data_IF_358473256858
#
_entry.id   IF_358473256858
#
_cell.length_a   1.000
_cell.length_b   1.000
_cell.length_c   1.000
_cell.angle_alpha   90.00
_cell.angle_beta   90.00
_cell.angle_gamma   90.00
#
_symmetry.space_group_name_H-M   'P 1'
#
loop_
_entity.id
_entity.type
_entity.pdbx_description
1 polymer ?
2 non-polymer ?
3 non-polymer ?
4 non-polymer ?
5 water ?
#
# COMPACT_ATOMS: atom_id res chain seq x y z
N UNK A 9 7.57 3.81 -22.43
CA UNK A 9 8.10 2.48 -22.86
C UNK A 9 7.11 1.63 -23.58
N UNK A 10 7.21 1.41 -24.88
CA UNK A 10 6.22 0.60 -25.72
C UNK A 10 6.87 -0.41 -26.58
N UNK A 11 6.29 -1.58 -26.63
CA UNK A 11 6.94 -2.78 -27.26
C UNK A 11 6.13 -3.36 -28.41
N UNK A 12 6.76 -4.04 -29.41
CA UNK A 12 6.04 -4.64 -30.52
C UNK A 12 5.38 -5.97 -30.03
N UNK A 13 4.41 -6.46 -30.77
CA UNK A 13 3.46 -7.46 -30.22
C UNK A 13 4.11 -8.83 -30.39
N UNK A 14 4.13 -9.74 -29.34
CA UNK A 14 4.70 -11.08 -29.46
C UNK A 14 3.58 -11.93 -30.16
N UNK A 15 3.82 -12.42 -31.36
CA UNK A 15 2.69 -12.99 -32.15
C UNK A 15 2.08 -14.34 -31.59
N UNK A 16 2.64 -14.83 -30.51
CA UNK A 16 1.92 -15.92 -29.75
C UNK A 16 0.66 -15.40 -29.02
N UNK A 17 0.63 -14.11 -28.62
CA UNK A 17 -0.62 -13.36 -28.31
C UNK A 17 -1.47 -13.10 -29.61
N UNK A 18 -2.77 -13.45 -29.61
CA UNK A 18 -3.74 -13.11 -30.61
C UNK A 18 -4.29 -11.77 -30.20
N UNK A 19 -4.45 -10.85 -31.21
CA UNK A 19 -4.60 -9.38 -30.98
C UNK A 19 -5.90 -9.02 -30.24
N UNK A 20 -7.02 -9.73 -30.44
CA UNK A 20 -8.33 -9.27 -29.92
C UNK A 20 -8.26 -8.98 -28.34
N UNK A 21 -7.31 -9.54 -27.68
CA UNK A 21 -7.02 -9.30 -26.27
C UNK A 21 -6.35 -8.00 -25.97
N UNK A 22 -5.54 -7.46 -26.92
CA UNK A 22 -4.62 -6.38 -26.66
C UNK A 22 -5.33 -5.06 -26.15
N UNK A 23 -4.82 -4.38 -25.13
CA UNK A 23 -5.33 -3.10 -24.61
C UNK A 23 -4.18 -2.14 -24.37
N UNK A 24 -4.43 -0.86 -24.77
CA UNK A 24 -3.56 0.27 -24.42
C UNK A 24 -3.80 0.76 -22.99
N UNK A 25 -2.77 0.63 -22.19
CA UNK A 25 -2.75 1.03 -20.74
C UNK A 25 -1.40 0.85 -20.04
N UNK A 26 -0.80 1.90 -19.46
CA UNK A 26 0.38 1.83 -18.59
C UNK A 26 0.08 1.91 -17.11
N UNK A 27 0.70 1.06 -16.24
CA UNK A 27 0.60 1.06 -14.77
C UNK A 27 0.99 2.31 -14.02
N UNK A 28 1.84 3.14 -14.56
CA UNK A 28 2.19 4.45 -14.01
C UNK A 28 1.49 5.67 -14.64
N UNK A 29 1.05 5.46 -15.94
CA UNK A 29 0.06 6.30 -16.59
C UNK A 29 -1.28 5.65 -17.14
N UNK A 30 -2.20 5.44 -16.17
CA UNK A 30 -3.46 4.74 -16.40
C UNK A 30 -4.39 5.66 -17.24
N UNK A 31 -5.68 5.45 -17.42
CA UNK A 31 -6.43 6.17 -18.53
C UNK A 31 -6.54 7.69 -18.43
N UNK A 32 -6.26 8.27 -17.28
CA UNK A 32 -6.50 9.70 -17.11
C UNK A 32 -5.92 10.24 -15.80
N UNK A 33 -4.89 11.17 -15.86
CA UNK A 33 -4.24 11.75 -14.66
C UNK A 33 -5.14 12.67 -13.81
N UNK A 34 -6.37 12.99 -14.29
CA UNK A 34 -7.35 13.85 -13.53
C UNK A 34 -8.37 13.06 -12.67
N UNK A 35 -8.41 11.74 -12.81
CA UNK A 35 -9.26 10.82 -11.99
C UNK A 35 -8.50 10.18 -10.82
N UNK A 36 -9.35 9.56 -9.93
CA UNK A 36 -8.91 8.74 -8.73
C UNK A 36 -8.46 7.32 -9.23
N UNK A 37 -7.48 6.73 -8.61
CA UNK A 37 -6.78 5.59 -9.18
C UNK A 37 -7.73 4.46 -9.54
N UNK A 38 -8.79 4.23 -8.77
CA UNK A 38 -9.84 3.20 -9.12
C UNK A 38 -10.53 3.68 -10.48
N UNK A 39 -10.91 4.99 -10.55
CA UNK A 39 -11.61 5.50 -11.79
C UNK A 39 -10.67 5.75 -12.99
N UNK A 40 -9.31 5.84 -12.78
CA UNK A 40 -8.32 5.82 -13.79
C UNK A 40 -8.08 4.42 -14.40
N UNK A 41 -8.20 3.31 -13.63
CA UNK A 41 -8.04 1.94 -14.20
C UNK A 41 -9.40 1.31 -14.61
N UNK A 42 -10.51 1.88 -14.23
CA UNK A 42 -11.82 1.27 -14.54
C UNK A 42 -12.06 0.95 -16.02
N UNK A 43 -11.53 1.64 -17.08
CA UNK A 43 -11.70 1.34 -18.51
C UNK A 43 -11.39 -0.08 -18.85
N UNK A 44 -10.68 -0.88 -17.99
CA UNK A 44 -10.34 -2.29 -18.24
C UNK A 44 -11.49 -3.24 -17.94
N UNK A 45 -12.55 -2.76 -17.31
CA UNK A 45 -13.71 -3.52 -17.01
C UNK A 45 -14.94 -3.33 -17.93
N UNK A 46 -14.88 -2.62 -19.07
CA UNK A 46 -15.99 -2.58 -19.99
C UNK A 46 -16.42 -3.99 -20.48
N UNK A 47 -17.70 -4.09 -20.81
CA UNK A 47 -18.36 -5.50 -20.99
C UNK A 47 -17.91 -6.36 -22.17
N UNK A 48 -17.13 -5.76 -23.11
CA UNK A 48 -16.46 -6.45 -24.20
C UNK A 48 -15.08 -6.98 -23.70
N UNK A 49 -14.45 -6.49 -22.63
CA UNK A 49 -13.00 -6.67 -22.37
C UNK A 49 -12.80 -8.04 -21.83
N UNK A 50 -11.92 -8.91 -22.24
CA UNK A 50 -11.62 -10.17 -21.53
C UNK A 50 -11.18 -10.02 -20.02
N UNK A 51 -11.03 -11.17 -19.30
CA UNK A 51 -10.62 -11.24 -17.87
C UNK A 51 -9.08 -10.86 -17.70
N UNK A 52 -8.41 -10.75 -18.78
CA UNK A 52 -6.98 -10.47 -18.78
C UNK A 52 -6.60 -9.89 -20.13
N UNK A 53 -5.65 -8.97 -20.21
CA UNK A 53 -5.17 -8.27 -21.33
C UNK A 53 -3.66 -8.32 -21.42
N UNK A 54 -3.13 -8.23 -22.63
CA UNK A 54 -1.78 -7.82 -22.90
C UNK A 54 -1.79 -6.33 -23.31
N UNK A 55 -0.99 -5.57 -22.56
CA UNK A 55 -0.52 -4.19 -22.72
C UNK A 55 0.94 -4.30 -23.29
N UNK A 56 1.19 -3.56 -24.32
CA UNK A 56 2.53 -3.39 -25.00
C UNK A 56 3.33 -2.30 -24.26
N UNK A 57 2.70 -1.58 -23.35
CA UNK A 57 3.35 -0.54 -22.48
C UNK A 57 4.28 -1.07 -21.42
N UNK A 58 5.21 -0.25 -20.86
CA UNK A 58 6.19 -0.76 -19.89
C UNK A 58 7.16 -1.87 -20.46
N UNK A 59 7.37 -1.95 -21.77
CA UNK A 59 8.06 -3.01 -22.38
C UNK A 59 7.27 -4.36 -22.66
N UNK A 60 5.99 -4.36 -22.29
CA UNK A 60 5.13 -5.60 -22.40
C UNK A 60 4.86 -6.28 -21.04
N UNK A 61 3.66 -6.49 -20.71
CA UNK A 61 3.17 -7.33 -19.61
C UNK A 61 1.69 -7.73 -19.52
N UNK A 62 1.32 -8.94 -19.04
CA UNK A 62 -0.08 -9.34 -18.88
C UNK A 62 -0.62 -8.71 -17.62
N UNK A 63 -1.84 -8.11 -17.79
CA UNK A 63 -2.74 -7.68 -16.74
C UNK A 63 -4.06 -8.54 -16.68
N UNK A 64 -4.57 -8.85 -15.49
CA UNK A 64 -5.95 -9.28 -15.25
C UNK A 64 -6.79 -8.03 -14.96
N UNK A 65 -8.02 -7.95 -15.57
CA UNK A 65 -9.00 -6.93 -15.29
C UNK A 65 -9.94 -7.32 -14.17
N UNK A 66 -10.12 -8.63 -13.96
CA UNK A 66 -11.23 -9.09 -13.15
C UNK A 66 -10.79 -9.55 -11.82
N UNK A 67 -11.50 -9.04 -10.79
CA UNK A 67 -11.43 -9.48 -9.38
C UNK A 67 -11.55 -10.96 -9.31
N UNK A 68 -12.42 -11.56 -10.06
CA UNK A 68 -12.66 -12.98 -9.96
C UNK A 68 -11.40 -13.75 -10.32
N UNK A 69 -10.69 -13.47 -11.45
CA UNK A 69 -9.46 -14.25 -11.60
C UNK A 69 -8.41 -13.94 -10.50
N UNK A 70 -8.28 -12.64 -10.18
CA UNK A 70 -7.33 -12.22 -9.15
C UNK A 70 -7.55 -13.07 -7.87
N UNK A 71 -8.75 -13.15 -7.32
CA UNK A 71 -9.10 -13.98 -6.19
C UNK A 71 -8.92 -15.52 -6.43
N UNK A 72 -8.85 -15.98 -7.64
CA UNK A 72 -8.46 -17.40 -7.91
C UNK A 72 -6.98 -17.67 -8.09
N UNK A 73 -6.25 -16.78 -8.79
CA UNK A 73 -4.83 -16.79 -8.63
C UNK A 73 -4.35 -16.78 -7.20
N UNK A 74 -4.99 -15.92 -6.32
CA UNK A 74 -4.65 -15.73 -4.93
C UNK A 74 -4.89 -16.95 -4.05
N UNK A 75 -5.77 -17.89 -4.39
CA UNK A 75 -6.11 -19.04 -3.50
C UNK A 75 -4.92 -20.01 -3.30
N UNK A 76 -4.59 -20.84 -4.33
CA UNK A 76 -3.58 -21.85 -4.27
C UNK A 76 -2.13 -21.31 -4.63
N UNK A 77 -1.29 -21.37 -3.58
CA UNK A 77 0.17 -20.97 -3.68
C UNK A 77 0.88 -21.95 -4.66
N UNK A 78 0.43 -23.20 -4.84
CA UNK A 78 1.12 -24.10 -5.75
C UNK A 78 0.95 -23.76 -7.24
N UNK A 79 -0.09 -22.99 -7.60
CA UNK A 79 -0.30 -22.52 -8.99
C UNK A 79 0.22 -21.08 -9.32
N UNK A 80 0.27 -20.22 -8.36
CA UNK A 80 0.75 -18.79 -8.49
C UNK A 80 1.39 -18.25 -7.24
N UNK A 81 2.50 -17.57 -7.34
CA UNK A 81 3.31 -17.11 -6.15
C UNK A 81 3.45 -15.61 -6.12
N UNK A 82 3.33 -14.94 -4.95
CA UNK A 82 3.69 -13.60 -4.61
C UNK A 82 5.22 -13.32 -4.58
N UNK A 83 6.13 -14.28 -4.92
CA UNK A 83 7.55 -14.33 -4.45
C UNK A 83 8.38 -13.10 -4.89
N UNK A 84 7.96 -12.49 -5.97
CA UNK A 84 8.28 -11.03 -6.23
C UNK A 84 7.00 -10.32 -6.67
N UNK A 85 6.38 -9.45 -5.89
CA UNK A 85 5.03 -8.93 -6.24
C UNK A 85 5.19 -7.67 -7.07
N UNK A 86 6.44 -7.28 -7.41
CA UNK A 86 6.75 -6.01 -8.03
C UNK A 86 7.19 -6.28 -9.49
N UNK A 87 6.31 -6.08 -10.48
CA UNK A 87 6.42 -6.53 -11.84
C UNK A 87 7.35 -5.81 -12.80
N UNK A 88 7.54 -4.46 -12.74
CA UNK A 88 8.43 -3.89 -13.78
C UNK A 88 9.84 -4.33 -13.55
N UNK A 89 10.57 -4.52 -14.68
CA UNK A 89 11.84 -5.22 -14.75
C UNK A 89 12.84 -4.75 -13.68
N UNK A 90 12.99 -3.43 -13.50
CA UNK A 90 13.89 -2.77 -12.57
C UNK A 90 13.65 -3.34 -11.13
N UNK A 91 12.41 -3.56 -10.76
CA UNK A 91 12.11 -4.11 -9.43
C UNK A 91 12.28 -5.58 -9.49
N UNK A 92 11.79 -6.19 -10.58
CA UNK A 92 11.95 -7.63 -10.78
C UNK A 92 13.39 -8.20 -10.75
N UNK A 93 14.38 -7.35 -11.16
CA UNK A 93 15.78 -7.81 -11.13
C UNK A 93 16.59 -7.43 -9.85
N UNK A 94 15.91 -7.02 -8.79
CA UNK A 94 16.50 -6.50 -7.54
C UNK A 94 15.70 -6.57 -6.30
N UNK A 95 14.42 -6.88 -6.42
CA UNK A 95 13.50 -7.13 -5.29
C UNK A 95 13.88 -8.49 -4.79
N UNK A 96 14.08 -8.70 -3.50
CA UNK A 96 14.22 -10.06 -2.82
C UNK A 96 14.19 -9.66 -1.35
N UNK A 97 13.12 -10.01 -0.58
CA UNK A 97 12.75 -9.59 0.76
C UNK A 97 11.98 -10.60 1.56
N UNK A 98 12.20 -10.68 2.87
CA UNK A 98 11.72 -11.72 3.84
C UNK A 98 10.45 -11.12 4.41
N UNK A 99 9.39 -11.92 4.70
CA UNK A 99 9.26 -13.36 4.49
C UNK A 99 8.91 -13.79 3.10
N UNK A 100 8.30 -12.87 2.38
CA UNK A 100 7.87 -13.03 0.96
C UNK A 100 8.73 -13.90 0.08
N UNK A 101 9.94 -13.57 -0.17
CA UNK A 101 10.97 -14.40 -0.97
C UNK A 101 11.68 -15.49 -0.26
N UNK A 102 11.09 -16.16 0.76
CA UNK A 102 11.76 -17.32 1.39
C UNK A 102 10.86 -18.52 1.24
N UNK A 103 11.49 -19.72 1.04
CA UNK A 103 10.65 -20.87 0.70
C UNK A 103 9.96 -21.35 1.97
N UNK A 104 8.69 -21.89 1.92
CA UNK A 104 8.10 -22.66 3.00
C UNK A 104 8.65 -24.08 3.16
N UNK A 105 8.53 -24.77 4.27
CA UNK A 105 7.84 -24.51 5.50
C UNK A 105 8.57 -23.56 6.45
N UNK A 106 9.90 -23.45 6.33
CA UNK A 106 10.63 -22.56 7.25
C UNK A 106 10.14 -21.06 7.20
N UNK A 107 9.65 -20.57 6.05
CA UNK A 107 9.13 -19.24 5.90
C UNK A 107 8.16 -18.82 7.04
N UNK A 108 7.33 -19.76 7.51
CA UNK A 108 6.38 -19.59 8.56
C UNK A 108 6.94 -19.22 9.96
N UNK A 109 8.17 -19.60 10.20
CA UNK A 109 8.94 -19.04 11.34
C UNK A 109 9.17 -17.54 11.17
N UNK A 110 9.81 -17.13 10.06
CA UNK A 110 10.02 -15.69 9.82
C UNK A 110 8.74 -14.82 9.93
N UNK A 111 7.63 -15.32 9.42
CA UNK A 111 6.26 -14.82 9.49
C UNK A 111 5.78 -14.60 10.90
N UNK A 112 6.08 -15.54 11.80
CA UNK A 112 5.72 -15.36 13.24
C UNK A 112 6.63 -14.33 13.94
N UNK A 113 7.97 -14.29 13.65
CA UNK A 113 8.84 -13.20 14.14
C UNK A 113 8.34 -11.85 13.61
N UNK A 114 8.23 -11.66 12.32
CA UNK A 114 7.54 -10.53 11.72
C UNK A 114 6.23 -10.12 12.38
N UNK A 115 5.28 -11.08 12.59
CA UNK A 115 4.04 -10.98 13.35
C UNK A 115 4.26 -10.29 14.76
N UNK A 116 5.31 -10.66 15.45
CA UNK A 116 5.74 -10.11 16.76
C UNK A 116 6.58 -8.84 16.67
N UNK A 117 7.43 -8.66 15.60
CA UNK A 117 8.14 -7.36 15.15
C UNK A 117 6.99 -6.34 15.02
N UNK A 118 5.91 -6.64 14.31
CA UNK A 118 4.79 -5.85 14.31
C UNK A 118 3.80 -5.95 15.52
N UNK A 119 4.21 -6.38 16.70
CA UNK A 119 3.40 -6.45 17.88
C UNK A 119 3.01 -5.08 18.54
N UNK A 120 1.77 -4.91 18.89
CA UNK A 120 1.35 -3.64 19.54
C UNK A 120 1.77 -3.33 20.99
N UNK A 121 2.12 -4.25 21.92
CA UNK A 121 2.64 -3.88 23.25
C UNK A 121 3.78 -2.83 23.29
N UNK A 122 4.72 -2.89 22.33
CA UNK A 122 5.77 -1.84 22.34
C UNK A 122 5.33 -0.45 22.01
N UNK A 123 4.21 -0.24 21.28
CA UNK A 123 3.63 1.05 20.99
C UNK A 123 2.44 1.44 21.88
N UNK A 124 1.88 0.47 22.67
CA UNK A 124 0.65 0.48 23.42
C UNK A 124 0.82 1.14 24.75
N UNK A 125 2.08 1.05 25.26
CA UNK A 125 2.60 2.02 26.28
C UNK A 125 2.43 3.51 25.87
N UNK A 126 2.53 3.76 24.60
CA UNK A 126 2.61 5.05 23.89
C UNK A 126 1.23 5.58 23.35
N UNK A 127 0.10 4.91 23.52
CA UNK A 127 -1.20 5.24 22.91
C UNK A 127 -1.63 6.73 23.04
N UNK A 128 -1.47 7.33 24.26
CA UNK A 128 -1.73 8.73 24.55
C UNK A 128 -0.62 9.57 23.90
N UNK A 129 0.66 9.15 23.90
CA UNK A 129 1.69 9.83 23.11
C UNK A 129 1.38 9.86 21.58
N UNK A 130 0.78 8.81 21.04
CA UNK A 130 0.46 8.66 19.61
C UNK A 130 -0.84 9.46 19.35
N UNK A 131 -1.69 9.49 20.32
CA UNK A 131 -2.88 10.33 20.21
C UNK A 131 -2.50 11.86 20.31
N UNK A 132 -1.52 12.26 21.06
CA UNK A 132 -0.84 13.54 21.09
C UNK A 132 -0.18 13.88 19.75
N UNK A 133 0.55 12.94 19.16
CA UNK A 133 1.18 12.99 17.84
C UNK A 133 0.21 13.44 16.70
N UNK A 134 -1.02 12.86 16.61
CA UNK A 134 -2.10 13.33 15.77
C UNK A 134 -2.51 14.76 16.07
N UNK A 135 -2.88 15.09 17.34
CA UNK A 135 -3.18 16.44 17.80
C UNK A 135 -2.07 17.46 17.53
N UNK A 136 -0.86 17.14 17.84
CA UNK A 136 0.34 17.88 17.42
C UNK A 136 0.42 18.30 15.97
N UNK A 137 0.09 17.39 15.10
CA UNK A 137 0.12 17.64 13.64
C UNK A 137 -1.08 18.35 13.08
N UNK A 138 -2.33 18.04 13.53
CA UNK A 138 -3.54 18.83 13.20
C UNK A 138 -3.54 20.18 13.83
N UNK A 139 -3.08 20.34 15.09
CA UNK A 139 -3.09 21.59 15.84
C UNK A 139 -2.03 22.62 15.34
N UNK A 140 -1.02 22.20 14.56
CA UNK A 140 -0.25 22.98 13.67
C UNK A 140 -0.89 23.48 12.37
N UNK A 141 -2.11 22.99 12.06
CA UNK A 141 -2.81 23.32 10.81
C UNK A 141 -4.08 24.09 11.16
N UNK A 142 -4.82 23.66 12.19
CA UNK A 142 -6.19 24.00 12.51
C UNK A 142 -6.63 25.48 12.44
N UNK A 143 -5.89 26.45 13.16
CA UNK A 143 -6.26 27.88 13.00
C UNK A 143 -5.86 28.55 11.62
N UNK A 144 -5.06 27.87 10.80
CA UNK A 144 -4.53 28.39 9.57
C UNK A 144 -5.54 28.40 8.37
N UNK A 145 -6.66 27.68 8.50
CA UNK A 145 -7.63 27.64 7.44
C UNK A 145 -7.21 26.86 6.15
N UNK A 146 -6.14 26.15 6.24
CA UNK A 146 -5.64 25.31 5.16
C UNK A 146 -4.68 24.28 5.63
N UNK A 147 -4.36 23.25 4.81
CA UNK A 147 -3.10 22.48 4.85
C UNK A 147 -2.69 21.92 3.46
N UNK A 148 -1.65 21.06 3.39
CA UNK A 148 -1.37 20.18 2.27
C UNK A 148 -1.18 18.74 2.87
N UNK A 149 -2.29 17.96 2.95
CA UNK A 149 -2.44 16.82 3.85
C UNK A 149 -1.39 15.71 3.68
N UNK A 150 -0.83 15.51 2.45
CA UNK A 150 0.39 14.66 2.21
C UNK A 150 1.50 15.03 3.12
N UNK A 151 1.95 16.23 3.01
CA UNK A 151 3.14 16.63 3.79
C UNK A 151 2.86 17.02 5.24
N UNK A 152 1.69 17.60 5.54
CA UNK A 152 1.23 18.22 6.76
C UNK A 152 0.59 17.19 7.73
N UNK A 153 0.27 15.98 7.31
CA UNK A 153 -0.21 14.98 8.22
C UNK A 153 0.31 13.53 7.89
N UNK A 154 -0.06 13.09 6.62
CA UNK A 154 0.13 11.73 6.14
C UNK A 154 1.64 11.20 6.13
N UNK A 155 2.62 11.95 5.60
CA UNK A 155 4.03 11.66 5.84
C UNK A 155 4.32 11.63 7.34
N UNK A 156 4.30 12.74 8.16
CA UNK A 156 4.58 12.73 9.60
C UNK A 156 3.95 11.61 10.44
N UNK A 157 2.60 11.49 10.51
CA UNK A 157 1.94 10.69 11.49
C UNK A 157 2.31 9.19 11.49
N UNK A 158 1.89 8.41 10.46
CA UNK A 158 2.28 6.97 10.40
C UNK A 158 3.80 6.74 10.35
N UNK A 159 4.63 7.59 9.73
CA UNK A 159 6.06 7.42 9.83
C UNK A 159 6.56 7.64 11.21
N UNK A 160 6.19 8.73 11.85
CA UNK A 160 6.60 9.01 13.25
C UNK A 160 6.14 7.99 14.23
N UNK A 161 5.03 7.32 14.00
CA UNK A 161 4.70 6.10 14.78
C UNK A 161 5.69 4.98 14.50
N UNK A 162 5.81 4.57 13.18
CA UNK A 162 6.78 3.53 12.81
C UNK A 162 8.31 3.80 13.30
N UNK A 163 8.61 5.03 13.40
CA UNK A 163 9.93 5.47 13.98
C UNK A 163 9.92 5.24 15.44
N UNK A 164 8.83 5.43 16.25
CA UNK A 164 8.70 4.88 17.66
C UNK A 164 8.83 3.34 17.62
N UNK A 165 7.92 2.67 16.85
CA UNK A 165 7.98 1.19 16.76
C UNK A 165 9.39 0.59 16.52
N UNK A 166 10.31 1.27 15.79
CA UNK A 166 11.60 0.73 15.34
C UNK A 166 12.75 1.40 16.10
N UNK A 167 12.44 2.35 16.96
CA UNK A 167 13.47 3.06 17.68
C UNK A 167 14.24 4.00 16.75
N UNK A 168 13.71 4.35 15.56
CA UNK A 168 14.38 5.16 14.55
C UNK A 168 14.27 6.71 14.78
N UNK A 169 15.34 7.52 14.56
CA UNK A 169 15.17 8.94 14.79
C UNK A 169 14.43 9.67 13.69
N UNK A 170 13.44 10.48 13.99
CA UNK A 170 12.66 11.39 13.06
C UNK A 170 13.49 12.20 12.07
N UNK A 171 14.76 12.58 12.40
CA UNK A 171 15.55 13.30 11.37
C UNK A 171 15.85 12.36 10.11
N UNK A 172 15.87 11.07 10.25
CA UNK A 172 15.87 10.14 9.12
C UNK A 172 14.62 10.10 8.24
N UNK A 173 13.51 10.74 8.57
CA UNK A 173 12.35 10.54 7.73
C UNK A 173 12.48 11.00 6.24
N UNK A 174 13.19 12.08 5.93
CA UNK A 174 13.34 12.42 4.51
C UNK A 174 14.16 11.39 3.70
N UNK A 175 15.06 10.74 4.31
CA UNK A 175 15.87 9.65 3.78
C UNK A 175 15.00 8.45 3.32
N UNK A 176 14.24 7.91 4.25
CA UNK A 176 13.66 6.55 4.12
C UNK A 176 12.44 6.56 3.26
N UNK A 177 11.56 7.66 3.36
CA UNK A 177 10.46 7.98 2.48
C UNK A 177 10.84 8.30 1.04
N UNK A 178 11.94 8.93 0.77
CA UNK A 178 12.58 9.08 -0.61
C UNK A 178 12.85 7.67 -1.31
N UNK A 179 13.45 6.77 -0.56
CA UNK A 179 13.74 5.34 -0.86
C UNK A 179 12.49 4.51 -1.06
N UNK A 180 11.50 4.54 -0.17
CA UNK A 180 10.21 3.85 -0.34
C UNK A 180 9.30 4.54 -1.43
N UNK A 181 9.53 5.81 -1.75
CA UNK A 181 8.86 6.39 -2.92
C UNK A 181 9.64 5.99 -4.26
N UNK A 182 10.99 6.12 -4.41
CA UNK A 182 11.69 5.66 -5.63
C UNK A 182 11.46 4.20 -5.92
N UNK A 183 11.45 3.32 -4.94
CA UNK A 183 11.13 1.85 -5.23
C UNK A 183 9.71 1.69 -5.82
N UNK A 184 8.64 2.40 -5.35
CA UNK A 184 7.25 2.20 -5.73
C UNK A 184 6.98 3.05 -7.01
N UNK A 185 7.52 4.25 -7.12
CA UNK A 185 7.10 5.21 -8.15
C UNK A 185 8.37 6.04 -8.66
N UNK A 186 9.21 5.60 -9.57
CA UNK A 186 10.61 5.98 -9.93
C UNK A 186 10.61 7.29 -10.74
N UNK A 187 11.76 7.82 -11.15
CA UNK A 187 11.87 9.10 -11.91
C UNK A 187 13.33 9.44 -12.30
N UNK A 188 14.27 9.14 -11.38
CA UNK A 188 15.66 9.53 -11.30
C UNK A 188 16.57 8.43 -11.81
N UNK A 189 17.90 8.58 -11.58
CA UNK A 189 18.88 7.60 -12.05
C UNK A 189 19.21 6.47 -11.04
N UNK A 190 18.75 6.61 -9.79
CA UNK A 190 18.67 5.55 -8.81
C UNK A 190 17.74 4.50 -9.34
N UNK A 191 18.35 3.35 -9.70
CA UNK A 191 17.69 2.01 -9.87
C UNK A 191 17.24 1.39 -8.55
N UNK A 192 16.40 0.36 -8.60
CA UNK A 192 15.80 -0.39 -7.43
C UNK A 192 17.00 -1.08 -6.68
N UNK A 193 17.90 -1.74 -7.46
CA UNK A 193 19.14 -2.27 -6.89
C UNK A 193 19.88 -1.20 -5.99
N UNK A 194 19.99 0.05 -6.51
CA UNK A 194 20.65 1.19 -5.86
C UNK A 194 19.87 1.59 -4.59
N UNK A 195 18.50 1.66 -4.73
CA UNK A 195 17.61 1.94 -3.60
C UNK A 195 17.80 0.98 -2.44
N UNK A 196 17.83 -0.31 -2.80
CA UNK A 196 18.00 -1.47 -1.90
C UNK A 196 19.34 -1.52 -1.27
N UNK A 197 20.36 -1.08 -2.05
CA UNK A 197 21.79 -1.04 -1.62
C UNK A 197 22.03 0.02 -0.60
N UNK A 198 21.50 1.17 -0.82
CA UNK A 198 21.46 2.27 0.07
C UNK A 198 20.52 2.10 1.35
N UNK A 199 19.38 1.47 1.23
CA UNK A 199 18.62 1.10 2.37
C UNK A 199 19.40 -0.01 3.19
N UNK A 200 20.00 -0.99 2.51
CA UNK A 200 20.68 -2.07 3.28
C UNK A 200 21.91 -1.55 4.03
N UNK A 201 22.59 -0.50 3.47
CA UNK A 201 23.75 0.12 4.19
C UNK A 201 23.26 1.06 5.37
N UNK A 202 22.15 1.68 5.22
CA UNK A 202 21.51 2.42 6.31
C UNK A 202 21.02 1.53 7.43
N UNK A 203 20.54 0.37 7.09
CA UNK A 203 20.02 -0.58 8.05
C UNK A 203 21.17 -1.25 8.90
N UNK A 204 22.28 -1.63 8.29
CA UNK A 204 23.33 -2.49 8.91
C UNK A 204 24.01 -2.03 10.18
N UNK A 205 24.34 -0.76 10.33
CA UNK A 205 24.85 -0.15 11.57
C UNK A 205 23.81 -0.19 12.70
N UNK A 206 22.54 0.23 12.36
CA UNK A 206 21.44 0.08 13.30
C UNK A 206 21.25 -1.37 13.72
N UNK A 207 21.27 -2.34 12.85
CA UNK A 207 21.06 -3.79 13.18
C UNK A 207 22.19 -4.33 14.09
N UNK A 208 23.41 -4.14 13.68
CA UNK A 208 24.54 -4.70 14.47
C UNK A 208 24.74 -3.93 15.78
N UNK A 209 24.19 -2.75 15.94
CA UNK A 209 24.18 -2.11 17.21
C UNK A 209 23.17 -2.82 18.10
N UNK A 210 21.93 -2.97 17.73
CA UNK A 210 20.85 -3.65 18.52
C UNK A 210 21.41 -5.03 18.85
N UNK A 211 22.18 -5.70 17.96
CA UNK A 211 22.77 -6.96 18.32
C UNK A 211 23.60 -6.94 19.55
N UNK A 212 24.34 -5.92 19.92
CA UNK A 212 25.04 -5.78 21.14
C UNK A 212 24.11 -5.14 22.19
N UNK A 213 23.14 -4.32 21.78
CA UNK A 213 22.50 -3.36 22.62
C UNK A 213 20.96 -3.48 22.49
N UNK A 214 20.36 -4.68 22.70
CA UNK A 214 18.91 -4.86 22.38
C UNK A 214 18.07 -3.85 23.35
N UNK A 215 17.00 -3.20 22.91
CA UNK A 215 16.03 -2.59 23.73
C UNK A 215 14.62 -2.85 23.38
N UNK A 216 13.52 -2.24 23.85
CA UNK A 216 12.17 -2.39 23.37
C UNK A 216 11.94 -1.58 22.08
N UNK A 217 12.01 -2.28 20.97
CA UNK A 217 11.71 -1.78 19.65
C UNK A 217 11.84 -2.94 18.65
N UNK A 218 11.03 -2.90 17.61
CA UNK A 218 10.89 -3.90 16.49
C UNK A 218 12.25 -4.36 15.79
N UNK A 219 13.20 -3.45 15.71
CA UNK A 219 14.48 -3.70 15.06
C UNK A 219 15.34 -4.48 16.00
N UNK A 220 15.25 -4.25 17.30
CA UNK A 220 15.82 -5.13 18.24
C UNK A 220 15.18 -6.50 18.25
N UNK A 221 13.89 -6.58 18.00
CA UNK A 221 13.33 -7.91 17.76
C UNK A 221 13.81 -8.63 16.51
N UNK A 222 13.84 -7.93 15.37
CA UNK A 222 14.27 -8.45 14.01
C UNK A 222 15.79 -8.65 13.90
N UNK A 223 16.56 -8.19 14.95
CA UNK A 223 18.00 -8.43 15.01
C UNK A 223 18.30 -9.62 15.92
N UNK A 224 17.32 -10.13 16.70
CA UNK A 224 17.62 -11.17 17.70
C UNK A 224 16.68 -12.36 17.88
N UNK A 225 15.47 -12.39 17.27
CA UNK A 225 14.46 -13.44 17.39
C UNK A 225 14.89 -14.73 16.98
N UNK A 226 14.28 -15.73 17.57
CA UNK A 226 14.73 -17.09 17.15
C UNK A 226 13.82 -17.72 16.07
N UNK A 227 14.43 -18.51 15.11
CA UNK A 227 13.71 -19.05 13.95
C UNK A 227 14.38 -20.41 13.64
N UNK A 228 13.59 -21.55 13.73
CA UNK A 228 14.10 -22.92 13.50
C UNK A 228 15.37 -23.27 14.33
N UNK A 229 15.31 -23.07 15.63
CA UNK A 229 16.39 -23.50 16.56
C UNK A 229 17.64 -22.53 16.52
N UNK A 230 17.72 -21.55 15.60
CA UNK A 230 18.82 -20.48 15.57
C UNK A 230 18.28 -19.08 15.66
N UNK A 231 19.10 -18.07 15.93
CA UNK A 231 18.67 -16.62 15.86
C UNK A 231 18.56 -16.23 14.35
N UNK A 232 17.87 -15.20 14.08
CA UNK A 232 17.92 -14.39 12.86
C UNK A 232 19.27 -13.73 12.65
N UNK A 233 19.70 -13.55 11.44
CA UNK A 233 20.91 -12.84 11.08
C UNK A 233 20.80 -11.47 10.48
N UNK A 234 21.85 -10.66 10.52
CA UNK A 234 21.72 -9.23 10.11
C UNK A 234 21.27 -9.04 8.62
N UNK A 235 21.73 -9.93 7.75
CA UNK A 235 21.32 -9.98 6.36
C UNK A 235 19.89 -10.47 6.16
N UNK A 236 19.28 -11.19 7.13
CA UNK A 236 17.87 -11.53 7.11
C UNK A 236 17.04 -10.32 7.67
N UNK A 237 17.45 -9.76 8.80
CA UNK A 237 17.00 -8.53 9.47
C UNK A 237 16.85 -7.30 8.47
N UNK A 238 17.93 -7.07 7.69
CA UNK A 238 17.89 -5.96 6.64
C UNK A 238 16.94 -6.31 5.50
N UNK A 239 16.71 -7.59 5.14
CA UNK A 239 15.92 -8.05 4.03
C UNK A 239 14.40 -8.09 4.43
N UNK A 240 14.08 -8.34 5.72
CA UNK A 240 12.69 -8.27 6.21
C UNK A 240 12.32 -6.81 6.23
N UNK A 241 13.17 -6.00 6.98
CA UNK A 241 13.05 -4.55 7.13
C UNK A 241 12.73 -3.70 5.89
N UNK A 242 13.37 -3.97 4.71
CA UNK A 242 13.07 -3.28 3.53
C UNK A 242 11.58 -3.33 3.14
N UNK A 243 11.05 -4.54 2.98
CA UNK A 243 9.63 -4.74 2.72
C UNK A 243 8.85 -4.10 3.87
N UNK A 244 9.08 -4.40 5.15
CA UNK A 244 8.34 -3.79 6.21
C UNK A 244 8.21 -2.24 6.20
N UNK A 245 9.33 -1.60 5.80
CA UNK A 245 9.45 -0.12 5.70
C UNK A 245 8.79 0.33 4.41
N UNK A 246 8.86 -0.36 3.33
CA UNK A 246 7.91 -0.08 2.25
C UNK A 246 6.43 -0.29 2.57
N UNK A 247 6.05 -1.08 3.59
CA UNK A 247 4.72 -1.00 4.20
C UNK A 247 4.60 0.25 4.93
N UNK A 248 5.13 0.26 6.19
CA UNK A 248 4.83 1.43 7.06
C UNK A 248 5.22 2.79 6.59
N UNK A 249 6.10 2.83 5.60
CA UNK A 249 6.52 4.17 5.04
C UNK A 249 6.02 4.39 3.61
N UNK A 250 5.13 3.55 3.12
CA UNK A 250 4.46 3.90 1.81
C UNK A 250 2.99 3.51 1.75
N UNK A 251 2.55 2.26 1.73
CA UNK A 251 1.15 1.80 1.68
C UNK A 251 0.17 2.62 2.52
N UNK A 252 0.54 2.96 3.76
CA UNK A 252 -0.41 3.64 4.74
C UNK A 252 -0.35 5.19 4.42
N UNK A 253 0.83 5.71 3.98
CA UNK A 253 0.99 7.13 3.70
C UNK A 253 0.15 7.57 2.53
N UNK A 254 -0.02 6.65 1.55
CA UNK A 254 -0.80 6.99 0.39
C UNK A 254 -2.34 6.83 0.65
N UNK A 255 -2.67 5.81 1.40
CA UNK A 255 -4.02 5.48 1.82
C UNK A 255 -4.69 6.55 2.66
N UNK A 256 -3.96 7.13 3.61
CA UNK A 256 -4.52 8.26 4.32
C UNK A 256 -5.04 9.33 3.36
N UNK A 257 -4.24 9.76 2.38
CA UNK A 257 -4.41 10.90 1.44
C UNK A 257 -5.56 10.70 0.41
N UNK A 258 -5.65 9.50 -0.18
CA UNK A 258 -6.77 9.13 -0.92
C UNK A 258 -8.05 9.06 0.01
N UNK A 259 -7.87 8.68 1.32
CA UNK A 259 -9.09 8.69 2.15
C UNK A 259 -9.71 10.06 2.46
N UNK A 260 -8.86 11.09 2.46
CA UNK A 260 -9.27 12.47 2.68
C UNK A 260 -9.51 13.24 1.41
N UNK A 261 -8.89 12.82 0.26
CA UNK A 261 -9.27 13.40 -1.03
C UNK A 261 -10.72 13.14 -1.35
N UNK A 262 -11.16 11.96 -0.94
CA UNK A 262 -12.57 11.51 -0.93
C UNK A 262 -13.40 12.39 -0.04
N UNK A 263 -13.06 12.48 1.22
CA UNK A 263 -13.94 13.19 2.27
C UNK A 263 -14.02 14.72 1.99
N UNK A 264 -12.88 15.37 1.60
CA UNK A 264 -12.82 16.79 1.21
C UNK A 264 -13.96 17.21 0.24
N UNK A 265 -14.27 16.38 -0.79
CA UNK A 265 -15.35 16.64 -1.78
C UNK A 265 -16.68 16.12 -1.28
N UNK A 266 -16.78 15.50 -0.10
CA UNK A 266 -17.98 14.79 0.25
C UNK A 266 -18.49 15.33 1.60
N UNK A 267 -19.40 16.28 1.66
CA UNK A 267 -19.81 16.82 2.94
C UNK A 267 -20.87 16.00 3.64
N UNK A 268 -21.41 14.94 3.03
CA UNK A 268 -22.37 14.03 3.62
C UNK A 268 -21.58 13.01 4.46
N UNK A 269 -20.57 12.38 3.87
CA UNK A 269 -19.79 11.41 4.56
C UNK A 269 -19.05 11.97 5.75
N UNK A 270 -18.60 13.22 5.74
CA UNK A 270 -17.92 13.78 6.91
C UNK A 270 -18.93 13.85 8.17
N UNK A 271 -20.26 14.03 7.88
CA UNK A 271 -21.29 13.96 8.96
C UNK A 271 -21.39 12.48 9.42
N UNK A 272 -21.51 11.50 8.49
CA UNK A 272 -21.55 10.08 8.70
C UNK A 272 -20.48 9.69 9.64
N UNK A 273 -19.20 10.17 9.53
CA UNK A 273 -18.10 9.75 10.47
C UNK A 273 -18.21 10.34 11.88
N UNK A 274 -18.94 11.37 12.10
CA UNK A 274 -19.26 11.98 13.35
C UNK A 274 -20.68 11.65 13.94
N UNK A 275 -21.64 11.20 13.09
CA UNK A 275 -22.81 10.57 13.71
C UNK A 275 -22.54 9.23 14.31
N UNK A 276 -21.70 8.39 13.67
CA UNK A 276 -21.34 7.07 14.15
C UNK A 276 -19.79 6.73 14.18
N UNK A 277 -18.99 7.46 15.00
CA UNK A 277 -17.55 7.11 15.22
C UNK A 277 -17.27 5.61 15.46
N UNK A 278 -18.18 4.87 16.14
CA UNK A 278 -18.15 3.40 16.36
C UNK A 278 -18.08 2.63 15.10
N UNK A 279 -18.96 2.92 14.07
CA UNK A 279 -19.04 2.21 12.82
C UNK A 279 -17.78 2.32 11.96
N UNK A 280 -16.83 3.17 12.30
CA UNK A 280 -15.65 3.50 11.48
C UNK A 280 -14.89 2.19 10.85
N UNK A 281 -14.78 1.06 11.58
CA UNK A 281 -14.23 -0.16 11.00
C UNK A 281 -14.91 -0.62 9.72
N UNK A 282 -16.24 -0.39 9.57
CA UNK A 282 -16.94 -0.59 8.28
C UNK A 282 -16.55 0.30 7.15
N UNK A 283 -16.72 1.56 7.39
CA UNK A 283 -16.20 2.63 6.54
C UNK A 283 -14.76 2.38 6.12
N UNK A 284 -13.83 2.10 7.09
CA UNK A 284 -12.38 1.86 6.83
C UNK A 284 -12.18 0.76 5.82
N UNK A 285 -12.84 -0.38 6.03
CA UNK A 285 -12.83 -1.52 5.10
C UNK A 285 -13.58 -1.20 3.77
N UNK A 286 -14.62 -0.37 3.78
CA UNK A 286 -15.22 0.19 2.58
C UNK A 286 -14.17 1.10 1.83
N UNK A 287 -13.35 1.91 2.49
CA UNK A 287 -12.40 2.81 1.84
C UNK A 287 -11.31 1.92 1.28
N UNK A 288 -10.78 0.86 2.06
CA UNK A 288 -9.82 -0.16 1.60
C UNK A 288 -10.37 -0.71 0.31
N UNK A 289 -11.71 -0.97 0.19
CA UNK A 289 -12.28 -1.57 -1.06
C UNK A 289 -12.15 -0.49 -2.08
N UNK A 290 -12.76 0.69 -1.78
CA UNK A 290 -13.03 1.75 -2.77
C UNK A 290 -11.77 2.51 -3.33
N UNK A 291 -10.66 2.45 -2.59
CA UNK A 291 -9.34 2.92 -3.05
C UNK A 291 -8.24 1.81 -2.97
N UNK A 292 -8.46 0.70 -3.66
CA UNK A 292 -7.62 -0.44 -3.42
C UNK A 292 -6.07 -0.39 -3.88
N UNK A 293 -5.67 0.71 -4.50
CA UNK A 293 -4.28 1.21 -4.71
C UNK A 293 -3.10 0.28 -5.15
N UNK A 294 -3.06 -1.03 -4.80
CA UNK A 294 -1.96 -1.95 -5.21
C UNK A 294 -2.14 -2.62 -6.55
N UNK A 295 -1.04 -2.80 -7.33
CA UNK A 295 -1.05 -3.74 -8.41
C UNK A 295 0.14 -4.70 -8.20
N UNK A 296 -0.18 -5.98 -8.02
CA UNK A 296 0.85 -6.96 -7.74
C UNK A 296 1.06 -8.02 -8.86
N UNK A 297 2.30 -8.47 -9.04
CA UNK A 297 2.93 -9.09 -10.17
C UNK A 297 3.06 -10.59 -10.16
N UNK A 298 1.96 -11.26 -9.97
CA UNK A 298 1.98 -12.67 -9.53
C UNK A 298 2.82 -13.51 -10.47
N UNK A 299 3.66 -14.37 -9.84
CA UNK A 299 4.62 -15.38 -10.44
C UNK A 299 3.89 -16.73 -10.79
N UNK A 300 4.13 -17.30 -11.98
CA UNK A 300 3.61 -18.62 -12.43
C UNK A 300 4.53 -19.72 -11.89
N UNK A 301 3.96 -20.73 -11.26
CA UNK A 301 4.73 -21.89 -10.67
C UNK A 301 5.04 -22.93 -11.75
N UNK A 302 4.26 -23.06 -12.72
CA UNK A 302 4.20 -24.30 -13.45
C UNK A 302 3.63 -24.20 -14.85
N UNK A 303 2.42 -23.73 -15.02
CA UNK A 303 1.66 -23.62 -16.24
C UNK A 303 0.36 -22.77 -16.07
N UNK A 304 -0.29 -22.36 -17.13
CA UNK A 304 -1.68 -21.83 -17.07
C UNK A 304 -2.22 -21.73 -18.51
N UNK A 305 -3.39 -22.32 -18.77
CA UNK A 305 -4.11 -22.21 -20.05
C UNK A 305 -5.34 -21.25 -19.95
N UNK A 306 -5.42 -20.28 -20.88
CA UNK A 306 -6.59 -19.48 -21.10
C UNK A 306 -6.75 -19.00 -22.54
N UNK A 307 -7.99 -18.95 -23.02
CA UNK A 307 -8.38 -18.57 -24.41
C UNK A 307 -7.45 -18.88 -25.60
N UNK A 308 -6.90 -20.05 -25.57
CA UNK A 308 -5.90 -20.71 -26.48
C UNK A 308 -4.39 -20.38 -26.26
N UNK A 309 -4.10 -19.43 -25.34
CA UNK A 309 -2.74 -19.02 -24.99
C UNK A 309 -2.25 -19.80 -23.74
N UNK A 310 -0.92 -19.90 -23.48
CA UNK A 310 -0.45 -20.64 -22.35
C UNK A 310 0.71 -19.94 -21.68
N UNK A 311 0.76 -19.90 -20.36
CA UNK A 311 1.86 -19.26 -19.61
C UNK A 311 2.94 -20.28 -19.16
N UNK A 312 4.09 -19.96 -18.77
CA UNK A 312 5.26 -20.86 -18.54
C UNK A 312 5.60 -20.76 -17.04
N UNK A 313 6.27 -21.76 -16.52
CA UNK A 313 7.04 -21.66 -15.28
C UNK A 313 8.00 -20.35 -15.31
N UNK A 314 7.94 -19.57 -14.29
CA UNK A 314 8.84 -18.44 -14.24
C UNK A 314 8.13 -17.15 -14.80
N UNK A 315 7.04 -17.26 -15.56
CA UNK A 315 6.35 -16.09 -16.15
C UNK A 315 5.57 -15.31 -15.14
N UNK A 316 4.70 -14.33 -15.52
CA UNK A 316 3.97 -13.53 -14.50
C UNK A 316 2.83 -12.78 -15.08
N UNK A 317 1.90 -12.41 -14.20
CA UNK A 317 0.73 -11.55 -14.53
C UNK A 317 0.36 -10.47 -13.46
N UNK A 318 0.19 -9.18 -13.86
CA UNK A 318 -0.11 -8.05 -12.99
C UNK A 318 -1.60 -8.16 -12.53
N UNK A 319 -1.93 -8.07 -11.27
CA UNK A 319 -3.31 -8.18 -10.72
C UNK A 319 -3.63 -6.77 -10.14
N UNK A 320 -4.32 -5.84 -10.83
CA UNK A 320 -4.80 -4.58 -10.23
C UNK A 320 -5.84 -4.77 -9.13
N UNK A 321 -5.40 -4.59 -7.91
CA UNK A 321 -6.24 -4.53 -6.75
C UNK A 321 -7.25 -3.35 -6.83
N UNK A 322 -6.86 -2.20 -7.43
CA UNK A 322 -7.82 -1.20 -7.86
C UNK A 322 -9.04 -1.76 -8.68
N UNK A 323 -8.92 -2.96 -9.34
CA UNK A 323 -10.01 -3.57 -10.12
C UNK A 323 -10.60 -4.88 -9.47
N UNK A 324 -9.77 -5.49 -8.57
CA UNK A 324 -10.30 -6.44 -7.53
C UNK A 324 -11.34 -5.75 -6.62
N UNK A 325 -11.11 -4.51 -6.19
CA UNK A 325 -12.07 -3.69 -5.37
C UNK A 325 -13.24 -3.21 -6.15
N UNK A 326 -13.31 -3.59 -7.43
CA UNK A 326 -14.32 -3.07 -8.41
C UNK A 326 -15.05 -4.19 -9.17
N UNK A 327 -14.59 -5.38 -9.26
CA UNK A 327 -15.30 -6.36 -10.09
C UNK A 327 -16.76 -6.70 -9.60
N UNK A 328 -17.75 -6.61 -10.46
CA UNK A 328 -19.21 -6.63 -10.17
C UNK A 328 -19.58 -8.06 -10.08
N UNK A 329 -18.68 -9.02 -10.28
CA UNK A 329 -18.72 -10.49 -9.92
C UNK A 329 -18.49 -10.73 -8.40
N UNK A 330 -17.73 -9.80 -7.77
CA UNK A 330 -17.30 -9.98 -6.37
C UNK A 330 -17.91 -8.82 -5.54
N UNK A 331 -18.01 -7.64 -5.99
CA UNK A 331 -18.24 -6.44 -5.22
C UNK A 331 -19.66 -5.96 -5.64
N UNK A 332 -20.56 -5.77 -4.70
CA UNK A 332 -21.97 -5.40 -4.84
C UNK A 332 -22.21 -3.98 -5.41
N UNK A 333 -21.52 -2.94 -4.93
CA UNK A 333 -21.60 -1.59 -5.37
C UNK A 333 -20.22 -1.05 -5.90
N UNK A 334 -19.86 -1.08 -7.19
CA UNK A 334 -18.54 -0.77 -7.77
C UNK A 334 -18.01 0.65 -7.49
N UNK A 335 -18.61 1.69 -8.05
CA UNK A 335 -18.23 3.08 -7.73
C UNK A 335 -18.84 3.72 -6.51
N UNK A 336 -20.13 3.37 -6.34
CA UNK A 336 -20.93 3.81 -5.23
C UNK A 336 -20.29 3.44 -3.86
N UNK A 337 -20.42 4.36 -2.93
CA UNK A 337 -19.78 4.37 -1.60
C UNK A 337 -20.66 4.73 -0.41
N UNK A 338 -20.97 3.78 0.41
CA UNK A 338 -21.78 3.91 1.62
C UNK A 338 -21.12 3.09 2.75
N UNK A 339 -21.14 3.57 3.96
CA UNK A 339 -20.37 2.98 5.09
C UNK A 339 -21.18 1.80 5.72
N UNK A 340 -22.32 1.39 5.21
CA UNK A 340 -23.14 0.41 6.01
C UNK A 340 -23.46 -0.91 5.27
N UNK A 341 -22.57 -1.30 4.32
CA UNK A 341 -22.60 -2.67 3.64
C UNK A 341 -21.67 -3.70 4.44
N UNK A 342 -22.02 -4.96 4.37
CA UNK A 342 -21.33 -6.02 5.11
C UNK A 342 -20.04 -6.53 4.40
N UNK A 343 -19.14 -7.22 5.10
CA UNK A 343 -17.72 -7.40 4.80
C UNK A 343 -17.32 -7.54 3.36
N UNK A 344 -16.25 -6.82 2.95
CA UNK A 344 -15.78 -7.05 1.58
C UNK A 344 -15.21 -8.46 1.23
N UNK A 345 -15.07 -8.73 -0.06
CA UNK A 345 -14.87 -10.10 -0.64
C UNK A 345 -13.51 -10.25 -1.43
N UNK A 346 -12.83 -9.13 -1.66
CA UNK A 346 -11.69 -9.06 -2.51
C UNK A 346 -10.39 -9.60 -1.87
N UNK A 347 -9.22 -8.99 -2.27
CA UNK A 347 -7.89 -9.49 -2.08
C UNK A 347 -6.86 -8.42 -1.68
N UNK A 348 -7.25 -7.15 -1.49
CA UNK A 348 -6.46 -6.04 -0.96
C UNK A 348 -6.03 -6.21 0.54
N UNK A 349 -5.61 -7.41 0.94
CA UNK A 349 -5.21 -7.92 2.25
C UNK A 349 -4.78 -9.44 2.36
N UNK A 350 -4.89 -10.19 1.20
CA UNK A 350 -4.46 -11.64 1.20
C UNK A 350 -5.69 -12.55 1.00
N UNK A 351 -5.37 -13.85 0.94
CA UNK A 351 -6.36 -14.89 0.73
C UNK A 351 -5.73 -16.26 1.06
N UNK A 352 -5.49 -17.20 0.15
CA UNK A 352 -4.95 -18.51 0.49
C UNK A 352 -3.48 -18.59 0.34
N UNK A 353 -2.91 -17.97 -0.70
CA UNK A 353 -1.53 -18.23 -1.05
C UNK A 353 -0.54 -17.38 -0.24
N UNK A 354 -0.77 -16.09 -0.04
CA UNK A 354 -0.02 -15.31 0.82
C UNK A 354 -1.03 -14.47 1.67
N UNK A 355 -0.60 -13.62 2.65
CA UNK A 355 -1.48 -12.80 3.50
C UNK A 355 -0.69 -11.56 3.99
N UNK A 356 -1.31 -10.34 3.99
CA UNK A 356 -0.71 -9.16 4.63
C UNK A 356 -0.45 -9.27 6.15
N UNK A 357 0.81 -9.09 6.56
CA UNK A 357 1.22 -9.10 7.97
C UNK A 357 0.93 -7.79 8.72
N UNK A 358 0.85 -6.65 8.02
CA UNK A 358 0.96 -5.35 8.59
C UNK A 358 -0.31 -4.40 8.38
N UNK A 359 -1.24 -4.61 7.44
CA UNK A 359 -2.41 -3.75 7.28
C UNK A 359 -3.15 -3.46 8.61
N UNK A 360 -3.06 -4.25 9.66
CA UNK A 360 -3.55 -3.85 10.97
C UNK A 360 -3.05 -2.56 11.53
N UNK A 361 -1.82 -2.22 11.31
CA UNK A 361 -1.20 -0.86 11.59
C UNK A 361 -1.80 0.28 10.71
N UNK A 362 -1.74 0.12 9.37
CA UNK A 362 -2.36 1.03 8.51
C UNK A 362 -3.87 1.28 8.84
N UNK A 363 -4.68 0.21 8.90
CA UNK A 363 -6.11 0.36 9.18
C UNK A 363 -6.30 0.95 10.63
N UNK A 364 -5.46 0.70 11.60
CA UNK A 364 -5.54 1.42 12.87
C UNK A 364 -5.22 2.89 12.64
N UNK A 365 -4.13 3.22 11.97
CA UNK A 365 -3.81 4.66 11.87
C UNK A 365 -4.98 5.32 11.07
N UNK A 366 -5.66 4.63 10.16
CA UNK A 366 -6.93 5.13 9.54
C UNK A 366 -8.02 5.29 10.61
N UNK A 367 -8.38 4.19 11.27
CA UNK A 367 -9.43 4.31 12.24
C UNK A 367 -9.22 5.29 13.34
N UNK A 368 -7.94 5.57 13.63
CA UNK A 368 -7.59 6.68 14.55
C UNK A 368 -7.67 8.05 13.77
N UNK A 369 -7.22 8.19 12.50
CA UNK A 369 -7.31 9.38 11.72
C UNK A 369 -8.71 9.84 11.55
N UNK A 370 -9.58 8.89 11.25
CA UNK A 370 -10.98 9.10 11.02
C UNK A 370 -11.82 9.58 12.24
N UNK A 371 -11.12 9.71 13.31
CA UNK A 371 -11.56 10.32 14.60
C UNK A 371 -10.78 11.67 14.83
N UNK A 372 -9.49 11.58 15.00
CA UNK A 372 -8.78 12.78 15.51
C UNK A 372 -8.70 13.94 14.49
N UNK A 373 -8.86 13.66 13.16
CA UNK A 373 -9.05 14.84 12.17
C UNK A 373 -10.45 15.48 12.27
N UNK A 374 -11.44 14.60 12.43
CA UNK A 374 -12.90 14.85 12.38
C UNK A 374 -13.46 15.57 13.51
N UNK A 375 -13.12 15.09 14.65
CA UNK A 375 -13.30 15.74 16.04
C UNK A 375 -12.87 17.20 16.06
N UNK A 376 -11.83 17.53 15.32
CA UNK A 376 -11.35 18.92 15.30
C UNK A 376 -11.99 19.54 14.10
N UNK A 377 -11.78 18.98 12.98
CA UNK A 377 -12.00 19.63 11.63
C UNK A 377 -13.08 18.91 10.88
N UNK A 378 -14.41 19.04 11.20
CA UNK A 378 -15.40 18.20 10.51
C UNK A 378 -15.74 18.65 9.09
N UNK A 379 -15.58 19.96 8.72
CA UNK A 379 -15.79 20.50 7.36
C UNK A 379 -14.42 20.90 6.69
N UNK A 380 -14.12 20.56 5.47
CA UNK A 380 -12.90 20.86 4.70
C UNK A 380 -13.05 20.59 3.20
N UNK A 381 -12.33 21.30 2.35
CA UNK A 381 -12.49 21.20 0.88
C UNK A 381 -11.09 21.41 0.28
N UNK A 382 -10.79 20.92 -0.93
CA UNK A 382 -9.54 21.15 -1.62
C UNK A 382 -9.49 22.61 -1.99
N UNK A 383 -8.34 23.20 -1.86
CA UNK A 383 -8.07 24.68 -2.07
C UNK A 383 -8.61 25.13 -3.44
N UNK A 384 -9.17 26.34 -3.52
CA UNK A 384 -9.69 26.88 -4.74
C UNK A 384 -8.60 27.18 -5.76
N UNK A 385 -8.94 26.88 -7.05
CA UNK A 385 -8.02 26.96 -8.17
C UNK A 385 -6.94 25.82 -8.26
N UNK A 386 -6.75 25.01 -7.20
CA UNK A 386 -5.99 23.72 -7.16
C UNK A 386 -6.68 22.64 -7.98
N UNK A 387 -5.92 21.59 -8.38
CA UNK A 387 -6.45 20.30 -8.71
C UNK A 387 -5.52 19.18 -8.31
N UNK A 388 -6.07 18.00 -8.13
CA UNK A 388 -5.41 16.80 -7.67
C UNK A 388 -5.04 15.90 -8.94
N UNK A 389 -3.93 15.25 -8.85
CA UNK A 389 -3.26 14.36 -9.75
C UNK A 389 -2.75 13.13 -8.97
N UNK A 390 -3.42 12.02 -9.10
CA UNK A 390 -3.08 10.70 -8.53
C UNK A 390 -1.82 10.13 -9.25
N UNK A 391 -1.07 9.32 -8.58
CA UNK A 391 0.18 8.77 -9.03
C UNK A 391 0.19 7.22 -8.88
N UNK A 392 -0.54 6.62 -9.81
CA UNK A 392 -0.61 5.13 -10.07
C UNK A 392 0.80 4.49 -10.23
N UNK A 393 0.84 3.17 -9.99
CA UNK A 393 2.08 2.33 -10.03
C UNK A 393 1.85 1.09 -9.24
N UNK A 394 2.90 0.27 -9.05
CA UNK A 394 2.81 -1.02 -8.38
C UNK A 394 2.21 -0.86 -7.00
N UNK A 395 2.61 0.17 -6.28
CA UNK A 395 1.81 0.75 -5.15
C UNK A 395 1.61 2.25 -5.53
N UNK A 396 0.41 2.78 -5.38
CA UNK A 396 0.11 4.11 -5.96
C UNK A 396 0.15 5.26 -4.94
N UNK A 397 0.39 6.49 -5.39
CA UNK A 397 0.38 7.69 -4.47
C UNK A 397 -0.43 8.93 -5.00
N UNK A 398 -0.26 10.10 -4.36
CA UNK A 398 -0.82 11.33 -4.92
C UNK A 398 0.23 12.47 -4.81
N UNK A 399 0.11 13.37 -5.78
CA UNK A 399 1.16 14.39 -5.97
C UNK A 399 1.27 15.32 -4.72
N UNK A 400 0.18 15.60 -4.00
CA UNK A 400 -0.05 16.59 -3.00
C UNK A 400 -1.57 16.47 -2.66
N UNK A 401 -2.04 17.11 -1.59
CA UNK A 401 -3.44 17.29 -1.30
C UNK A 401 -3.62 18.57 -0.50
N UNK A 402 -3.66 19.73 -1.19
CA UNK A 402 -3.88 21.09 -0.67
C UNK A 402 -5.32 21.33 -0.27
N UNK A 403 -5.63 21.26 1.02
CA UNK A 403 -6.97 21.56 1.60
C UNK A 403 -7.17 22.96 2.21
N UNK A 404 -8.43 23.43 2.26
CA UNK A 404 -8.94 24.66 2.98
C UNK A 404 -10.19 24.45 3.78
N UNK A 405 -10.42 25.40 4.76
CA UNK A 405 -11.58 25.41 5.66
C UNK A 405 -11.73 26.78 6.33
N UNK A 406 -12.97 27.25 6.56
CA UNK A 406 -13.14 28.28 7.57
C UNK A 406 -12.61 27.81 8.93
N UNK A 407 -11.62 28.43 9.60
CA UNK A 407 -10.99 27.89 10.80
C UNK A 407 -11.90 28.01 12.08
N UNK A 408 -12.78 29.04 12.20
CA UNK A 408 -13.73 29.15 13.29
C UNK A 408 -14.82 28.02 13.26
N UNK A 409 -14.79 27.16 12.29
CA UNK A 409 -15.65 25.98 12.28
C UNK A 409 -15.27 25.01 13.37
N UNK A 410 -13.93 25.01 13.74
CA UNK A 410 -13.17 23.96 14.59
C UNK A 410 -13.32 24.18 16.10
N UNK A 411 -13.00 23.24 16.97
CA UNK A 411 -12.90 23.35 18.43
C UNK A 411 -11.60 22.69 18.93
N UNK A 412 -11.04 23.21 20.03
CA UNK A 412 -9.90 22.46 20.66
C UNK A 412 -10.37 21.11 21.29
N UNK A 413 -9.75 19.97 20.94
CA UNK A 413 -9.98 18.69 21.52
C UNK A 413 -8.67 18.38 22.19
#
# INVERSE_FOLDING_TARGET
TETIQSNANLAPLPPHVPEHLVFDFDMYNPSNLSAGVQEAWAVLQESNVPDLVWTRCNGGHWIATRGQLIREAYEDYRHFSSECPFIPREAGEAYDFIPTSMDPPEQRQFRALANQVVGMPVVDKLENRIQELACSLIESLRPQGQCNFTEDYAEPFPIRIFMLLAGLPEEDIPHLKYLTDQMTRPDGSMTFAEAKEALYDYLIPIIEQRRQKPGTDAISIVANGQVNGRPITSDEAKRMCGLLLVGGLDTVVNFLSFSMEFLAKSPEHRQELIERPERIPAACEELLRRFSLVADGRILTSDYEFHGVQLKKGDQILLPQMLSGLDERENACPMHVDFSRQKVSHTTFGHGSHLCLGQHLARREIIVTLKEWLTRIPDFSIAPGAQIQHKSGIVSGVQALPLVWDPATTKAV
#
